data_IF_485786157779
#
_entry.id   IF_485786157779
#
_cell.length_a   1.000
_cell.length_b   1.000
_cell.length_c   1.000
_cell.angle_alpha   90.00
_cell.angle_beta   90.00
_cell.angle_gamma   90.00
#
_symmetry.space_group_name_H-M   'P 1'
#
loop_
_entity.id
_entity.type
_entity.pdbx_description
1 polymer ?
#
# COMPACT_ATOMS: atom_id res chain seq x y z
N UNK A 1 -13.03 43.91 -2.89
CA UNK A 1 -11.67 43.90 -2.57
C UNK A 1 -11.35 42.35 -2.81
N UNK A 2 -10.44 42.40 -4.05
CA UNK A 2 -9.73 41.13 -4.80
C UNK A 2 -8.61 41.01 -3.70
N UNK A 3 -8.39 40.16 -3.61
CA UNK A 3 -7.24 39.18 -2.97
C UNK A 3 -6.73 38.77 -4.15
N UNK A 4 -5.37 39.38 -3.96
CA UNK A 4 -4.33 38.79 -5.15
C UNK A 4 -3.93 37.29 -4.65
N UNK A 5 -4.03 36.70 -5.81
CA UNK A 5 -3.14 34.73 -5.93
C UNK A 5 -1.64 35.40 -5.72
N UNK A 6 -1.15 34.71 -4.65
CA UNK A 6 0.05 34.74 -4.62
C UNK A 6 0.49 33.30 -5.76
N UNK A 7 1.35 34.19 -6.94
CA UNK A 7 2.00 33.64 -8.09
C UNK A 7 2.97 32.38 -7.60
N UNK A 8 3.30 31.38 -6.78
CA UNK A 8 4.63 30.62 -6.74
C UNK A 8 4.20 29.85 -7.67
N UNK A 9 4.71 29.98 -9.03
CA UNK A 9 5.53 28.50 -9.95
C UNK A 9 6.10 28.52 -8.97
N UNK A 10 5.90 27.68 -8.43
CA UNK A 10 7.65 26.95 -7.62
C UNK A 10 7.37 25.32 -8.21
N UNK A 11 8.93 25.00 -7.78
CA UNK A 11 9.38 23.74 -8.39
C UNK A 11 8.18 22.97 -8.09
N UNK A 12 7.93 21.44 -8.42
CA UNK A 12 7.29 20.44 -7.75
C UNK A 12 8.06 20.19 -6.04
N UNK A 13 6.97 19.87 -5.82
CA UNK A 13 7.26 19.55 -4.16
C UNK A 13 8.22 18.19 -4.08
N UNK A 14 8.82 17.84 -3.20
CA UNK A 14 8.84 16.64 -2.96
C UNK A 14 8.34 15.41 -3.11
N UNK A 15 7.11 15.27 -2.77
CA UNK A 15 6.35 13.92 -3.45
C UNK A 15 5.78 14.15 -4.37
N UNK A 16 6.38 15.08 -5.32
CA UNK A 16 5.95 15.56 -6.82
C UNK A 16 7.28 15.65 -7.91
N UNK A 17 8.31 14.85 -7.09
CA UNK A 17 9.61 15.82 -7.82
C UNK A 17 9.92 14.92 -9.18
N UNK A 18 9.11 13.87 -9.33
CA UNK A 18 9.01 13.44 -10.77
C UNK A 18 8.95 14.72 -11.72
N UNK A 19 7.83 15.29 -11.56
CA UNK A 19 7.03 16.32 -12.40
C UNK A 19 8.06 17.23 -12.56
N UNK A 20 7.93 17.98 -14.24
CA UNK A 20 8.60 18.61 -14.60
C UNK A 20 7.93 19.98 -13.85
N UNK A 21 8.48 21.29 -13.73
CA UNK A 21 8.03 22.34 -13.47
C UNK A 21 6.80 22.58 -13.90
N UNK A 22 6.63 22.71 -15.47
CA UNK A 22 5.34 23.18 -16.29
C UNK A 22 4.70 21.54 -15.77
N UNK A 23 5.17 20.45 -16.13
CA UNK A 23 3.70 18.96 -15.51
C UNK A 23 2.94 19.59 -14.17
N UNK A 24 4.06 20.31 -13.53
CA UNK A 24 3.13 20.52 -12.05
C UNK A 24 2.32 21.54 -11.79
N UNK A 25 2.71 22.75 -12.72
CA UNK A 25 1.75 23.44 -13.13
C UNK A 25 0.13 23.58 -13.57
N UNK A 26 0.59 22.48 -14.30
CA UNK A 26 -0.14 21.96 -15.41
C UNK A 26 -1.22 20.82 -14.63
N UNK A 27 -0.75 20.22 -13.70
CA UNK A 27 -1.56 19.09 -13.34
C UNK A 27 -2.25 20.04 -12.12
N UNK A 28 -1.77 21.11 -11.45
CA UNK A 28 -2.72 21.43 -10.53
C UNK A 28 -3.37 22.97 -10.56
N UNK A 29 -3.15 23.04 -12.03
CA UNK A 29 -4.40 24.21 -12.52
C UNK A 29 -5.69 23.02 -13.07
N UNK A 30 -5.51 21.78 -13.74
CA UNK A 30 -6.18 21.26 -13.68
C UNK A 30 -6.88 20.22 -13.14
N UNK A 31 -6.53 20.16 -11.43
CA UNK A 31 -7.03 19.72 -10.53
C UNK A 31 -8.25 20.80 -10.21
N UNK A 32 -7.41 21.88 -10.25
CA UNK A 32 -8.25 23.55 -9.41
C UNK A 32 -9.57 23.52 -10.94
N UNK A 33 -9.52 23.48 -11.90
CA UNK A 33 -10.37 24.04 -12.61
C UNK A 33 -11.22 22.78 -12.34
N UNK A 34 -10.92 21.10 -11.87
CA UNK A 34 -12.51 19.88 -12.49
C UNK A 34 -13.45 20.54 -11.13
N UNK A 35 -12.51 20.59 -9.82
CA UNK A 35 -12.87 21.52 -8.55
C UNK A 35 -13.76 22.46 -8.38
N UNK A 36 -13.22 23.13 -9.26
CA UNK A 36 -14.10 24.92 -9.26
C UNK A 36 -15.37 24.12 -10.43
N UNK A 37 -15.41 23.28 -11.53
CA UNK A 37 -16.78 23.41 -12.21
C UNK A 37 -17.59 22.43 -11.27
N UNK A 38 -16.91 21.58 -9.83
CA UNK A 38 -18.03 20.74 -9.06
C UNK A 38 -18.54 21.76 -8.42
N UNK A 39 -18.03 22.96 -7.94
CA UNK A 39 -18.33 24.19 -7.15
C UNK A 39 -18.07 23.60 -6.00
N UNK A 40 -17.60 22.42 -5.67
CA UNK A 40 -16.60 22.01 -4.36
C UNK A 40 -15.42 23.19 -4.03
N UNK A 41 -15.45 23.45 -2.26
CA UNK A 41 -14.93 24.71 -1.72
C UNK A 41 -13.37 23.55 -1.58
N UNK A 42 -12.28 24.03 -1.75
CA UNK A 42 -11.31 23.31 -1.94
C UNK A 42 -9.72 24.09 -1.33
N UNK A 43 -8.58 23.52 -1.06
CA UNK A 43 -7.28 23.81 -0.56
C UNK A 43 -6.95 23.03 -0.70
N UNK A 44 -5.66 23.16 -2.10
CA UNK A 44 -4.73 21.96 -2.15
C UNK A 44 -3.87 22.32 -1.17
N UNK A 45 -3.22 21.54 -0.36
CA UNK A 45 -2.16 21.61 0.56
C UNK A 45 -0.31 21.08 -0.42
N UNK A 46 0.21 22.02 -0.69
CA UNK A 46 1.59 21.44 -1.46
C UNK A 46 2.40 20.98 -0.75
N UNK A 47 2.45 21.11 0.23
CA UNK A 47 3.56 20.31 0.89
C UNK A 47 3.09 18.61 1.50
N UNK A 48 1.85 18.71 1.85
CA UNK A 48 1.40 17.48 2.29
C UNK A 48 0.78 16.33 1.02
N UNK A 49 0.84 17.36 0.09
CA UNK A 49 0.07 16.64 -0.86
C UNK A 49 -1.15 16.32 -0.94
N UNK A 50 -1.97 16.84 -0.53
CA UNK A 50 -3.67 16.20 -0.05
C UNK A 50 -4.23 17.54 -0.48
N UNK A 51 -5.61 17.57 -1.02
CA UNK A 51 -6.86 18.45 -1.01
C UNK A 51 -7.68 18.52 -0.32
N UNK A 52 -7.66 19.41 0.44
CA UNK A 52 -8.94 19.24 1.31
C UNK A 52 -10.16 19.91 0.69
N UNK A 53 -11.00 19.38 1.11
CA UNK A 53 -12.35 19.45 0.05
C UNK A 53 -13.61 19.71 1.13
N UNK A 54 -14.59 20.43 1.07
CA UNK A 54 -15.37 20.53 1.58
C UNK A 54 -17.12 20.69 0.88
N UNK A 55 -17.41 19.39 1.14
CA UNK A 55 -18.70 18.82 0.56
C UNK A 55 -20.01 18.99 1.82
N UNK A 56 -20.44 17.80 2.15
CA UNK A 56 -21.89 17.49 2.93
C UNK A 56 -20.51 17.54 4.55
N UNK A 57 -18.87 17.50 4.56
CA UNK A 57 -18.24 17.68 5.74
C UNK A 57 -16.70 18.16 5.02
N UNK A 58 -15.53 18.42 6.32
CA UNK A 58 -14.42 18.46 5.40
C UNK A 58 -14.04 16.72 5.38
N UNK A 59 -13.35 16.81 4.27
CA UNK A 59 -12.42 15.70 3.73
C UNK A 59 -10.96 16.14 3.41
N UNK A 60 -10.36 14.96 3.35
CA UNK A 60 -8.61 15.36 2.84
C UNK A 60 -8.19 13.94 1.79
N UNK A 61 -8.00 14.18 0.81
CA UNK A 61 -8.04 13.01 -0.11
C UNK A 61 -5.86 13.59 -0.67
N UNK A 62 -5.62 12.90 -0.56
CA UNK A 62 -4.39 12.11 -1.03
C UNK A 62 -4.50 12.48 -2.47
N UNK A 63 -3.33 13.39 -3.47
CA UNK A 63 -3.29 13.77 -4.17
C UNK A 63 -1.96 12.30 -5.30
N UNK A 64 -0.99 11.99 -4.77
CA UNK A 64 0.14 11.18 -4.58
C UNK A 64 -0.62 10.01 -5.76
N UNK A 65 -1.13 9.47 -5.69
CA UNK A 65 -2.14 8.36 -6.98
C UNK A 65 -2.35 8.98 -7.57
N UNK A 66 -3.13 9.86 -7.83
CA UNK A 66 -3.34 10.59 -9.05
C UNK A 66 -2.58 11.38 -9.90
N UNK A 67 -1.49 11.62 -9.13
CA UNK A 67 -0.56 12.22 -10.00
C UNK A 67 0.53 10.91 -10.63
N UNK A 68 0.19 9.90 -9.94
CA UNK A 68 1.30 8.42 -10.51
C UNK A 68 0.18 8.21 -11.80
N UNK A 69 -1.03 8.45 -11.74
CA UNK A 69 -1.62 7.90 -12.41
C UNK A 69 -1.89 8.96 -14.11
N UNK A 70 -1.43 10.10 -13.83
CA UNK A 70 -1.30 11.39 -14.41
C UNK A 70 -0.07 11.06 -15.27
N UNK A 71 1.15 10.81 -14.39
CA UNK A 71 2.56 10.54 -14.84
C UNK A 71 2.67 9.44 -16.09
N UNK A 72 2.09 8.15 -15.79
CA UNK A 72 2.00 7.44 -16.53
C UNK A 72 1.01 7.20 -18.00
N UNK A 73 0.30 8.48 -17.82
CA UNK A 73 -0.58 9.04 -19.16
C UNK A 73 0.23 10.14 -20.13
N UNK A 74 -0.50 10.36 -21.65
CA UNK A 74 0.02 11.33 -22.21
C UNK A 74 -0.46 12.76 -21.60
N UNK A 75 -0.21 14.00 -21.78
CA UNK A 75 -0.79 15.21 -21.13
C UNK A 75 -2.26 15.27 -21.02
N UNK A 76 -2.56 15.21 -22.36
CA UNK A 76 -3.80 15.22 -22.95
C UNK A 76 -5.05 14.97 -22.25
N UNK A 77 -4.64 13.25 -21.81
CA UNK A 77 -5.72 12.32 -20.88
C UNK A 77 -5.43 12.81 -19.64
N UNK A 78 -4.88 14.05 -19.13
CA UNK A 78 -5.18 14.33 -17.71
C UNK A 78 -6.01 14.63 -17.35
N UNK A 79 -6.99 15.57 -17.59
CA UNK A 79 -7.80 16.00 -17.65
C UNK A 79 -9.60 15.11 -17.15
N UNK A 80 -9.10 14.09 -17.92
CA UNK A 80 -9.97 12.65 -18.13
C UNK A 80 -10.02 11.91 -16.84
N UNK A 81 -8.51 11.90 -16.42
CA UNK A 81 -8.11 11.00 -15.57
C UNK A 81 -8.55 12.19 -14.15
N UNK A 82 -8.30 13.26 -13.98
CA UNK A 82 -8.62 14.16 -12.51
C UNK A 82 -10.16 13.90 -12.28
N UNK A 83 -10.91 14.14 -13.59
CA UNK A 83 -12.40 14.33 -13.82
C UNK A 83 -12.96 12.73 -13.15
N UNK A 84 -12.05 11.93 -14.01
CA UNK A 84 -12.83 10.39 -13.17
C UNK A 84 -12.12 10.36 -11.74
N UNK A 85 -11.19 10.84 -11.19
CA UNK A 85 -11.01 10.41 -9.77
C UNK A 85 -12.00 11.01 -8.85
N UNK A 86 -12.39 12.39 -9.21
CA UNK A 86 -12.97 12.83 -8.30
C UNK A 86 -14.29 12.76 -8.80
N UNK A 87 -15.04 12.22 -9.46
CA UNK A 87 -16.81 11.09 -10.28
C UNK A 87 -16.13 10.10 -8.92
N UNK A 88 -15.20 9.39 -9.07
CA UNK A 88 -15.41 8.20 -8.11
C UNK A 88 -15.42 8.83 -6.61
N UNK A 89 -14.53 9.75 -6.23
CA UNK A 89 -14.25 10.15 -5.04
C UNK A 89 -15.72 11.28 -4.19
N UNK A 90 -16.13 11.98 -5.55
CA UNK A 90 -17.19 12.88 -4.95
C UNK A 90 -18.42 12.79 -5.09
N UNK A 91 -18.80 11.99 -6.49
CA UNK A 91 -20.38 11.62 -6.60
C UNK A 91 -20.49 10.54 -6.42
N UNK A 92 -19.84 9.41 -5.70
CA UNK A 92 -20.47 7.73 -4.75
C UNK A 92 -22.04 8.34 -4.51
N UNK A 93 -23.03 7.92 -5.38
CA UNK A 93 -24.20 8.86 -5.29
C UNK A 93 -25.01 7.31 -4.85
N UNK A 94 -24.94 5.89 -4.93
CA UNK A 94 -25.47 5.00 -4.81
C UNK A 94 -24.95 3.93 -3.57
N UNK A 95 -23.95 4.68 -2.71
CA UNK A 95 -22.93 3.85 -1.33
C UNK A 95 -23.65 3.95 -0.27
N UNK A 96 -23.66 3.33 0.90
CA UNK A 96 -23.13 3.62 1.64
C UNK A 96 -22.00 5.11 1.62
N UNK A 97 -22.55 6.13 2.61
CA UNK A 97 -21.26 6.65 3.08
C UNK A 97 -20.35 6.15 4.23
N UNK A 98 -19.14 7.13 4.31
CA UNK A 98 -18.37 6.37 5.59
C UNK A 98 -18.95 7.34 6.54
N UNK A 99 -19.67 8.28 6.84
CA UNK A 99 -20.55 8.85 7.97
C UNK A 99 -21.71 7.85 8.79
N UNK A 100 -22.37 7.46 7.53
CA UNK A 100 -23.46 6.46 8.07
C UNK A 100 -22.71 5.02 8.22
N UNK A 101 -21.27 4.39 8.11
CA UNK A 101 -20.52 3.18 8.49
C UNK A 101 -20.15 3.49 9.62
N UNK A 102 -19.37 4.88 10.33
CA UNK A 102 -18.56 5.34 11.25
C UNK A 102 -19.97 5.32 12.69
N UNK A 103 -20.98 5.47 12.49
CA UNK A 103 -22.17 4.95 13.17
C UNK A 103 -22.79 3.92 13.50
N UNK A 104 -22.61 3.31 12.82
CA UNK A 104 -23.32 1.86 12.76
C UNK A 104 -22.38 0.57 12.74
N UNK A 105 -21.83 -0.20 13.86
CA UNK A 105 -20.79 -1.42 13.33
C UNK A 105 -21.71 -2.49 12.61
N UNK A 106 -22.49 -2.44 12.83
CA UNK A 106 -23.75 -3.86 12.31
C UNK A 106 -23.53 -3.53 10.67
N UNK A 107 -23.41 -2.60 10.43
CA UNK A 107 -23.36 -1.45 9.09
C UNK A 107 -21.87 -1.67 8.80
N UNK A 108 -21.53 -1.41 9.52
CA UNK A 108 -19.90 -1.13 9.05
C UNK A 108 -19.00 -2.65 8.51
N UNK A 109 -19.31 -3.51 9.57
CA UNK A 109 -18.76 -5.16 10.06
C UNK A 109 -17.94 -5.37 8.50
N UNK A 110 -19.32 -5.48 7.60
CA UNK A 110 -19.31 -6.13 5.99
C UNK A 110 -18.09 -5.08 5.20
N UNK A 111 -17.94 -4.05 5.06
CA UNK A 111 -17.08 -3.12 4.55
C UNK A 111 -15.50 -2.73 5.18
N UNK A 112 -15.22 -2.73 6.55
CA UNK A 112 -14.30 -2.95 7.33
C UNK A 112 -13.48 -3.85 6.51
N UNK A 113 -11.82 -3.48 5.79
CA UNK A 113 -10.82 -4.19 5.23
C UNK A 113 -9.23 -3.54 5.98
N UNK A 114 -8.33 -4.53 5.75
CA UNK A 114 -6.83 -3.97 6.26
C UNK A 114 -6.53 -3.44 4.60
N UNK A 115 -5.36 -2.14 4.59
CA UNK A 115 -5.43 -1.67 3.47
C UNK A 115 -3.48 -1.32 4.21
N UNK A 116 -2.83 -1.58 3.48
CA UNK A 116 -1.15 -1.90 3.77
C UNK A 116 -0.34 -0.46 2.73
N UNK A 117 0.65 0.40 4.12
CA UNK A 117 1.08 1.59 3.53
C UNK A 117 2.32 1.78 4.43
N UNK A 118 3.43 2.29 4.13
CA UNK A 118 3.84 2.85 4.80
C UNK A 118 3.79 3.90 5.31
N UNK A 119 4.24 4.15 6.73
CA UNK A 119 3.84 4.57 8.05
C UNK A 119 3.79 6.34 7.79
N UNK A 120 4.95 6.85 6.88
CA UNK A 120 5.37 8.18 6.47
C UNK A 120 4.47 8.77 5.35
N UNK A 121 3.82 7.40 4.57
CA UNK A 121 3.18 8.29 3.40
C UNK A 121 1.71 8.20 3.83
N UNK A 122 1.45 8.16 5.59
CA UNK A 122 0.04 8.18 6.02
C UNK A 122 -0.38 10.10 6.37
N UNK A 123 -1.56 10.79 5.81
CA UNK A 123 -2.05 11.93 6.29
C UNK A 123 -1.64 12.33 7.95
N UNK A 124 -1.54 12.98 8.66
CA UNK A 124 -1.50 13.92 9.78
C UNK A 124 -2.51 13.87 10.42
N UNK A 125 -3.90 12.73 10.11
CA UNK A 125 -4.74 12.74 11.23
C UNK A 125 -4.96 11.04 11.88
N UNK A 126 -5.04 11.27 13.13
CA UNK A 126 -5.51 9.94 13.82
C UNK A 126 -6.52 8.84 13.15
N UNK A 127 -5.56 7.92 12.57
CA UNK A 127 -6.19 6.42 11.86
C UNK A 127 -6.59 5.36 12.54
N UNK A 128 -7.19 4.56 12.98
CA UNK A 128 -7.21 3.14 13.25
C UNK A 128 -5.85 2.04 12.96
N UNK A 129 -5.00 1.68 13.25
CA UNK A 129 -3.63 1.12 12.19
C UNK A 129 -2.80 0.18 13.37
N UNK A 130 -2.63 -1.00 12.78
CA UNK A 130 -1.51 -2.01 13.58
C UNK A 130 0.05 -1.70 12.80
N UNK A 131 0.89 -2.07 13.38
CA UNK A 131 2.40 -2.13 13.61
C UNK A 131 2.17 -3.66 12.87
N UNK A 132 2.81 -3.98 11.45
CA UNK A 132 3.01 -4.54 10.44
C UNK A 132 4.66 -5.31 10.80
N UNK A 133 5.19 -3.83 10.03
CA UNK A 133 6.68 -4.22 10.62
C UNK A 133 7.11 -2.88 10.37
N UNK A 134 8.28 -2.86 11.31
CA UNK A 134 9.32 -1.01 11.17
C UNK A 134 8.59 -0.21 9.96
N UNK A 135 7.88 1.00 9.98
CA UNK A 135 7.05 1.35 9.07
C UNK A 135 6.68 0.93 8.15
N UNK A 136 6.20 -0.20 8.29
CA UNK A 136 4.84 -0.69 7.71
C UNK A 136 3.37 -1.17 8.38
N UNK A 137 2.44 -0.61 7.56
CA UNK A 137 1.35 -0.61 9.19
C UNK A 137 0.09 -0.71 8.43
N UNK A 138 -1.07 -1.84 8.79
CA UNK A 138 -2.64 -1.83 8.16
C UNK A 138 -2.82 -0.60 8.71
N UNK A 139 -3.98 -0.09 7.67
CA UNK A 139 -4.93 0.64 8.40
C UNK A 139 -6.39 0.17 7.93
N UNK A 140 -7.04 0.34 8.72
CA UNK A 140 -8.55 -0.21 8.55
C UNK A 140 -9.19 0.75 7.70
N UNK A 141 -10.03 0.42 6.90
CA UNK A 141 -10.45 1.11 5.83
C UNK A 141 -12.17 0.57 5.14
N UNK A 142 -12.60 1.31 4.95
CA UNK A 142 -14.00 1.24 4.38
C UNK A 142 -13.55 0.82 3.43
N UNK A 143 -14.26 -0.43 2.27
CA UNK A 143 -14.42 -0.57 1.65
C UNK A 143 -15.82 -0.64 0.59
N UNK A 144 -15.57 0.57 -0.45
CA UNK A 144 -16.97 1.31 -0.34
C UNK A 144 -16.93 1.24 -2.78
N UNK A 145 -17.98 1.00 -2.82
CA UNK A 145 -18.09 0.67 -4.34
C UNK A 145 -17.04 1.29 -5.34
N UNK A 146 -16.94 2.53 -5.49
CA UNK A 146 -15.95 3.54 -5.81
C UNK A 146 -14.58 3.83 -5.02
N UNK A 147 -14.40 3.51 -3.94
CA UNK A 147 -13.56 4.21 -3.02
C UNK A 147 -13.16 3.41 -2.19
N UNK A 148 -11.68 3.66 -1.65
CA UNK A 148 -11.79 3.13 0.27
C UNK A 148 -10.96 4.66 0.81
N UNK A 149 -11.65 4.26 1.80
CA UNK A 149 -11.47 5.32 2.92
C UNK A 149 -10.54 4.46 4.21
N UNK A 150 -9.74 5.50 4.75
CA UNK A 150 -9.56 5.15 6.37
C UNK A 150 -10.11 5.42 7.43
N UNK A 151 -10.69 4.41 8.36
CA UNK A 151 -11.15 4.83 9.40
C UNK A 151 -10.61 5.45 10.14
N UNK A 152 -11.10 6.47 10.84
CA UNK A 152 -10.37 7.50 12.21
C UNK A 152 -10.89 7.02 12.98
N UNK A 153 -9.39 7.50 13.77
CA UNK A 153 -9.76 6.76 15.66
C UNK A 153 -10.98 7.08 16.45
N UNK A 154 -11.69 8.36 16.15
CA UNK A 154 -12.88 8.88 16.46
C UNK A 154 -14.36 8.08 16.05
N UNK A 155 -14.28 7.92 14.94
CA UNK A 155 -14.92 6.82 14.46
C UNK A 155 -15.37 5.59 15.12
N UNK A 156 -14.04 4.82 15.21
CA UNK A 156 -14.07 3.38 15.53
C UNK A 156 -14.45 3.35 16.76
N UNK A 157 -13.94 4.55 18.16
CA UNK A 157 -14.48 5.00 18.90
C UNK A 157 -16.49 4.44 19.49
N UNK A 158 -16.89 4.39 18.65
CA UNK A 158 -18.48 4.44 18.95
C UNK A 158 -18.74 3.41 18.49
N UNK A 159 -18.03 2.34 18.15
CA UNK A 159 -17.92 0.68 18.07
C UNK A 159 -18.04 -0.18 19.04
N UNK A 160 -18.48 -1.27 19.74
CA UNK A 160 -18.27 -1.98 20.45
C UNK A 160 -17.27 -3.34 20.50
N UNK A 161 -16.17 -3.09 19.71
CA UNK A 161 -15.69 -4.09 19.43
C UNK A 161 -13.86 -4.11 19.62
N UNK A 162 -13.15 -4.92 19.68
CA UNK A 162 -11.90 -4.96 20.20
C UNK A 162 -10.82 -4.62 19.07
N UNK A 163 -9.84 -4.48 19.08
CA UNK A 163 -8.90 -3.87 18.12
C UNK A 163 -8.37 -5.45 17.66
N UNK A 164 -8.25 -6.29 18.55
CA UNK A 164 -8.04 -8.09 17.83
C UNK A 164 -9.35 -8.15 16.68
N UNK A 165 -10.56 -8.09 17.80
CA UNK A 165 -11.51 -8.52 16.89
C UNK A 165 -11.63 -7.72 15.42
N UNK A 166 -11.40 -6.59 15.95
CA UNK A 166 -11.90 -5.59 14.50
C UNK A 166 -10.49 -6.30 13.40
N UNK A 167 -9.30 -5.76 13.92
CA UNK A 167 -8.40 -6.57 12.84
C UNK A 167 -8.78 -8.09 12.30
N UNK A 168 -9.29 -8.83 12.94
CA UNK A 168 -9.23 -10.19 12.53
C UNK A 168 -10.47 -10.42 11.69
N UNK A 169 -12.04 -9.29 11.74
CA UNK A 169 -12.81 -9.02 11.18
C UNK A 169 -12.64 -8.36 9.58
N UNK A 170 -11.52 -7.42 9.76
CA UNK A 170 -11.29 -6.86 8.37
C UNK A 170 -10.60 -7.72 7.35
N UNK A 171 -9.84 -8.68 8.07
CA UNK A 171 -8.45 -9.19 7.90
C UNK A 171 -9.63 -10.60 7.10
N UNK A 172 -10.62 -11.10 7.66
CA UNK A 172 -11.32 -11.88 7.39
C UNK A 172 -12.42 -11.57 5.56
N UNK A 173 -12.64 -10.33 6.03
CA UNK A 173 -13.61 -9.85 4.78
C UNK A 173 -12.12 -9.42 3.54
N UNK A 174 -11.05 -9.11 3.87
CA UNK A 174 -10.13 -9.43 2.59
C UNK A 174 -10.10 -11.06 2.04
N UNK A 175 -9.74 -11.80 2.67
CA UNK A 175 -9.73 -12.91 2.56
C UNK A 175 -11.29 -13.78 1.39
N UNK A 176 -12.55 -13.33 1.67
CA UNK A 176 -13.40 -13.55 1.38
C UNK A 176 -13.84 -13.07 0.22
N UNK A 177 -12.91 -11.97 -0.36
CA UNK A 177 -12.50 -12.01 -1.77
C UNK A 177 -11.71 -12.86 -2.46
N UNK A 178 -11.33 -14.09 -2.03
CA UNK A 178 -10.50 -14.91 -2.47
C UNK A 178 -8.98 -14.82 -3.01
N UNK A 179 -8.18 -16.32 -3.01
CA UNK A 179 -6.69 -15.74 -3.58
C UNK A 179 -6.50 -15.57 -4.82
N UNK A 180 -5.69 -14.11 -5.14
CA UNK A 180 -4.97 -14.05 -6.67
C UNK A 180 -4.55 -14.56 -6.83
N UNK A 181 -4.52 -14.83 -8.10
CA UNK A 181 -4.07 -15.73 -9.15
C UNK A 181 -2.20 -15.36 -8.68
N UNK A 182 -1.37 -16.67 -8.78
CA UNK A 182 0.01 -16.22 -7.98
C UNK A 182 0.51 -17.32 -9.50
N UNK A 183 1.44 -15.86 -10.33
CA UNK A 183 2.06 -16.29 -11.54
C UNK A 183 3.68 -16.66 -11.34
N UNK A 184 4.69 -18.31 -11.28
CA UNK A 184 6.09 -18.20 -11.16
C UNK A 184 6.92 -17.48 -12.16
N UNK A 185 7.48 -16.44 -11.62
CA UNK A 185 9.00 -16.22 -12.52
C UNK A 185 10.36 -16.94 -12.27
N UNK A 186 10.53 -17.68 -13.28
CA UNK A 186 11.76 -18.36 -13.40
C UNK A 186 12.85 -17.54 -13.32
N UNK A 187 13.74 -17.85 -12.35
CA UNK A 187 15.06 -16.31 -12.42
C UNK A 187 16.25 -17.94 -12.85
N UNK A 188 16.15 -19.10 -13.49
CA UNK A 188 16.93 -19.57 -13.90
C UNK A 188 17.85 -20.40 -12.04
N UNK A 189 18.18 -21.65 -12.56
CA UNK A 189 19.30 -21.97 -11.59
C UNK A 189 18.30 -23.21 -10.72
N UNK A 190 17.25 -23.49 -10.45
CA UNK A 190 15.68 -23.90 -10.46
C UNK A 190 15.42 -22.52 -8.72
N UNK A 191 15.87 -21.78 -9.02
CA UNK A 191 15.29 -20.48 -8.17
C UNK A 191 13.90 -19.39 -8.72
N UNK A 192 13.12 -19.41 -8.08
CA UNK A 192 11.77 -18.80 -8.78
C UNK A 192 11.03 -17.64 -7.35
N UNK A 193 10.56 -16.68 -8.31
CA UNK A 193 9.44 -15.71 -7.25
C UNK A 193 8.10 -16.07 -7.51
N UNK A 194 7.37 -15.85 -6.30
CA UNK A 194 5.55 -15.76 -6.95
C UNK A 194 5.46 -14.27 -7.04
N UNK A 195 4.46 -14.15 -8.20
CA UNK A 195 3.88 -12.62 -8.13
C UNK A 195 2.20 -12.94 -7.94
N UNK A 196 1.55 -12.08 -7.21
CA UNK A 196 0.58 -12.02 -6.99
C UNK A 196 0.28 -10.93 -7.25
N UNK A 197 -0.91 -10.22 -8.47
CA UNK A 197 -1.14 -9.27 -9.19
C UNK A 197 -2.42 -9.18 -9.02
N UNK A 198 -3.24 -7.75 -8.61
CA UNK A 198 -5.06 -7.62 -8.05
C UNK A 198 -5.18 -6.65 -9.35
N UNK A 199 -5.55 -6.83 -10.17
CA UNK A 199 -5.37 -5.61 -11.18
C UNK A 199 -6.69 -4.93 -10.93
N UNK A 200 -7.26 -5.34 -10.38
CA UNK A 200 -9.07 -4.76 -10.14
C UNK A 200 -9.19 -4.31 -8.53
N UNK A 201 -8.44 -4.75 -7.77
CA UNK A 201 -8.81 -4.86 -6.29
C UNK A 201 -8.00 -3.61 -5.85
N UNK A 202 -8.43 -3.00 -4.49
CA UNK A 202 -7.39 -1.85 -4.12
C UNK A 202 -6.73 -2.77 -2.89
N UNK A 203 -7.16 -4.11 -2.60
CA UNK A 203 -6.72 -5.07 -1.06
C UNK A 203 -5.53 -5.73 -1.86
N UNK A 204 -5.27 -6.13 -2.87
CA UNK A 204 -3.77 -6.96 -3.43
C UNK A 204 -2.58 -7.02 -2.33
N UNK A 205 -2.27 -5.59 -2.13
CA UNK A 205 -1.15 -5.70 -0.85
C UNK A 205 -1.30 -6.28 0.44
N UNK A 206 -2.60 -6.16 0.77
CA UNK A 206 -2.96 -7.29 1.95
C UNK A 206 -2.87 -8.24 2.22
N UNK A 207 -2.64 -9.20 0.81
CA UNK A 207 -2.49 -10.60 0.99
C UNK A 207 -1.02 -11.10 1.47
N UNK A 208 -0.63 -10.26 1.47
CA UNK A 208 1.00 -10.21 2.25
C UNK A 208 0.71 -10.48 3.85
N UNK A 209 -0.51 -10.24 4.43
CA UNK A 209 -0.76 -10.26 5.56
C UNK A 209 -1.30 -12.00 5.97
N UNK A 210 -1.37 -12.43 5.02
CA UNK A 210 -2.23 -14.17 4.94
C UNK A 210 -1.42 -14.99 4.05
N UNK A 211 0.11 -14.45 3.28
CA UNK A 211 0.72 -15.14 2.81
C UNK A 211 0.83 -16.69 2.73
N UNK A 212 0.70 -16.66 4.36
CA UNK A 212 0.58 -18.63 4.12
C UNK A 212 -0.65 -19.63 3.42
N UNK A 213 -1.82 -18.63 2.99
CA UNK A 213 -2.29 -19.56 2.20
C UNK A 213 -2.07 -19.55 0.71
N UNK A 214 -1.16 -19.21 0.52
CA UNK A 214 -0.34 -18.94 -1.01
C UNK A 214 0.74 -20.17 -1.09
N UNK A 215 1.01 -20.63 0.21
CA UNK A 215 1.75 -22.13 0.86
C UNK A 215 1.31 -23.11 1.42
N UNK A 216 -0.01 -22.80 1.44
CA UNK A 216 -0.89 -24.11 1.99
C UNK A 216 -0.49 -24.42 3.31
N UNK A 217 -0.34 -22.71 4.29
CA UNK A 217 0.19 -22.91 5.78
C UNK A 217 1.52 -23.67 5.85
N UNK A 218 1.89 -23.65 5.11
CA UNK A 218 3.60 -24.54 5.21
C UNK A 218 3.95 -23.59 5.11
N UNK A 219 4.92 -22.52 5.58
CA UNK A 219 6.07 -21.44 4.93
C UNK A 219 7.06 -22.07 5.10
N UNK A 220 7.59 -23.36 6.09
CA UNK A 220 8.64 -24.10 5.58
C UNK A 220 9.42 -23.67 6.86
N UNK A 221 10.94 -24.29 7.19
CA UNK A 221 11.51 -23.99 8.46
C UNK A 221 12.85 -22.52 8.38
N UNK A 222 12.43 -21.81 7.42
CA UNK A 222 12.89 -20.92 7.28
C UNK A 222 12.48 -19.23 6.90
N UNK A 223 11.06 -20.03 6.36
CA UNK A 223 10.04 -18.94 6.53
C UNK A 223 10.25 -18.30 4.82
N UNK A 224 9.29 -17.18 4.38
CA UNK A 224 9.04 -16.44 3.11
C UNK A 224 10.10 -15.02 3.32
N UNK A 225 10.59 -14.67 2.12
CA UNK A 225 10.74 -13.41 1.93
C UNK A 225 9.67 -13.06 1.35
N UNK A 226 9.04 -11.44 1.27
CA UNK A 226 8.32 -10.61 0.59
C UNK A 226 8.45 -9.45 0.39
N UNK A 227 7.97 -8.92 -0.85
CA UNK A 227 8.33 -7.34 -1.05
C UNK A 227 7.08 -7.40 -1.17
N UNK A 228 6.48 -5.81 -0.94
CA UNK A 228 5.28 -5.19 -1.33
C UNK A 228 5.51 -3.52 -1.96
N UNK A 229 5.43 -3.64 -3.14
CA UNK A 229 6.31 -2.61 -3.72
C UNK A 229 4.75 -1.86 -4.03
N UNK A 230 3.72 -1.68 -4.25
CA UNK A 230 2.44 -0.60 -4.53
C UNK A 230 1.56 -1.94 -4.25
N UNK A 231 0.21 -0.85 -4.22
CA UNK A 231 -0.62 -1.42 -3.32
C UNK A 231 -1.62 -2.89 -4.33
N UNK A 232 -1.08 -2.44 -5.63
CA UNK A 232 -1.77 -3.85 -6.28
C UNK A 232 -0.48 -5.30 -6.73
N UNK A 233 0.41 -5.08 -6.10
CA UNK A 233 1.54 -6.06 -6.33
C UNK A 233 2.07 -6.45 -4.88
N UNK A 234 2.43 -7.91 -4.36
CA UNK A 234 3.46 -8.62 -3.56
C UNK A 234 3.80 -9.59 -4.24
N UNK A 235 5.54 -9.62 -4.32
CA UNK A 235 6.20 -10.47 -4.60
C UNK A 235 6.57 -11.52 -3.42
N UNK A 236 6.80 -12.76 -3.61
CA UNK A 236 6.87 -13.86 -2.63
C UNK A 236 7.70 -14.62 -2.97
N UNK A 237 8.72 -15.46 -2.22
CA UNK A 237 9.93 -16.21 -2.25
C UNK A 237 9.64 -17.24 -0.95
N UNK A 238 9.60 -18.82 -0.82
CA UNK A 238 9.55 -19.63 0.48
C UNK A 238 10.61 -19.98 0.12
N UNK A 239 11.70 -19.81 1.83
CA UNK A 239 13.05 -20.16 1.80
C UNK A 239 13.67 -21.80 2.25
N UNK A 240 13.92 -21.98 1.29
CA UNK A 240 14.50 -23.62 1.11
C UNK A 240 15.63 -23.59 1.13
N UNK A 241 16.68 -23.10 0.30
CA UNK A 241 17.83 -23.47 0.33
C UNK A 241 18.67 -21.81 -0.06
N UNK A 242 20.23 -21.89 -0.53
CA UNK A 242 20.81 -20.79 -0.58
C UNK A 242 19.90 -20.08 -1.87
N UNK A 243 19.69 -20.43 -2.95
CA UNK A 243 18.95 -20.15 -3.91
C UNK A 243 17.78 -18.30 -3.56
N UNK A 244 17.33 -18.73 -2.10
CA UNK A 244 16.91 -17.26 -1.71
C UNK A 244 17.88 -16.12 -2.05
N UNK A 245 19.49 -16.34 -2.30
CA UNK A 245 19.92 -14.99 -1.95
C UNK A 245 19.92 -14.43 -3.65
N UNK A 246 19.69 -15.17 -4.63
CA UNK A 246 19.17 -15.10 -5.98
C UNK A 246 17.83 -14.51 -6.04
N UNK A 247 17.12 -14.75 -5.38
CA UNK A 247 15.38 -14.77 -5.05
C UNK A 247 15.42 -12.97 -4.64
N UNK A 248 16.23 -13.29 -3.26
CA UNK A 248 16.21 -11.39 -2.89
C UNK A 248 17.01 -10.23 -3.88
N UNK A 249 18.10 -10.97 -4.86
CA UNK A 249 18.48 -9.90 -5.87
C UNK A 249 17.52 -9.36 -6.71
N UNK A 250 16.97 -10.08 -7.21
CA UNK A 250 15.78 -10.00 -8.58
C UNK A 250 14.67 -9.73 -7.38
N UNK A 251 14.02 -10.00 -6.49
CA UNK A 251 13.18 -8.84 -5.53
C UNK A 251 13.36 -7.25 -5.53
N UNK A 252 14.66 -7.15 -5.00
CA UNK A 252 15.25 -5.73 -5.03
C UNK A 252 14.84 -4.99 -6.09
N UNK A 253 15.49 -5.25 -7.31
CA UNK A 253 15.54 -4.90 -8.32
C UNK A 253 13.97 -4.62 -8.99
N UNK A 254 13.27 -5.54 -8.80
CA UNK A 254 11.83 -5.51 -9.27
C UNK A 254 10.98 -4.54 -8.69
N UNK A 255 11.33 -4.89 -6.83
CA UNK A 255 10.69 -3.80 -6.19
C UNK A 255 10.91 -2.22 -5.79
N UNK A 256 12.26 -2.22 -6.43
CA UNK A 256 12.41 -0.20 -6.27
C UNK A 256 11.76 -0.12 -7.81
N UNK A 257 11.66 -1.02 -9.20
CA UNK A 257 11.54 -0.37 -9.89
C UNK A 257 9.75 -0.19 -10.27
N UNK A 258 8.86 -1.35 -9.27
CA UNK A 258 7.66 -1.01 -9.36
C UNK A 258 7.20 -0.09 -8.03
N UNK A 259 8.12 0.35 -7.33
CA UNK A 259 8.00 1.16 -5.79
C UNK A 259 7.54 2.62 -6.73
N UNK A 260 8.46 2.89 -7.68
CA UNK A 260 8.73 4.25 -8.76
C UNK A 260 8.02 4.23 -9.40
N UNK A 261 7.60 3.48 -10.24
CA UNK A 261 6.95 3.42 -11.02
C UNK A 261 5.49 2.98 -11.34
N UNK A 262 5.06 2.90 -10.02
CA UNK A 262 3.24 1.96 -10.03
C UNK A 262 2.93 3.06 -8.86
N UNK A 263 1.68 2.77 -9.19
CA UNK A 263 0.57 3.77 -8.33
C UNK A 263 0.48 3.31 -7.43
N UNK A 264 0.15 3.90 -5.81
CA UNK A 264 0.35 3.87 -4.69
C UNK A 264 1.51 2.87 -4.39
N UNK A 265 1.98 3.50 -4.53
CA UNK A 265 3.54 2.52 -3.81
C UNK A 265 3.61 2.90 -1.93
N UNK A 266 4.17 1.62 -1.67
CA UNK A 266 3.89 0.96 -0.37
C UNK A 266 5.42 0.85 0.22
N UNK A 267 6.23 0.41 -0.35
CA UNK A 267 7.51 -0.16 0.24
C UNK A 267 8.89 -0.33 -0.82
N UNK A 268 9.62 0.04 -0.77
CA UNK A 268 11.10 -0.54 -1.67
C UNK A 268 11.97 -1.47 -0.94
N UNK A 269 11.65 -1.98 0.46
CA UNK A 269 12.38 -2.95 1.32
C UNK A 269 11.63 -4.12 0.99
N UNK A 270 12.61 -5.04 1.39
CA UNK A 270 11.75 -6.38 1.75
C UNK A 270 11.37 -6.86 2.67
N UNK A 271 10.85 -7.70 3.37
CA UNK A 271 10.29 -8.17 4.65
C UNK A 271 10.44 -9.65 4.79
N UNK A 272 10.83 -10.18 6.17
CA UNK A 272 10.82 -11.88 6.23
C UNK A 272 9.67 -12.08 6.99
N UNK A 273 8.48 -13.12 6.55
CA UNK A 273 7.94 -13.68 7.79
C UNK A 273 8.68 -14.99 8.38
N UNK A 274 8.92 -14.53 9.54
CA UNK A 274 9.91 -15.70 10.01
C UNK A 274 8.76 -17.30 10.33
N UNK A 275 9.41 -18.40 10.36
CA UNK A 275 9.17 -19.55 10.78
C UNK A 275 8.22 -19.30 12.44
N UNK A 276 7.23 -19.75 12.16
CA UNK A 276 6.44 -19.86 13.51
C UNK A 276 7.49 -20.48 14.79
N UNK A 277 7.87 -20.37 16.08
CA UNK A 277 8.29 -20.99 16.80
C UNK A 277 7.33 -21.69 17.45
N UNK A 278 7.17 -23.03 18.70
CA UNK A 278 5.52 -24.05 19.33
C UNK A 278 5.63 -22.32 20.15
N UNK A 279 6.50 -21.69 20.65
CA UNK A 279 5.76 -20.88 21.43
C UNK A 279 4.99 -19.17 21.16
N UNK A 280 5.03 -19.29 20.07
CA UNK A 280 4.19 -18.22 18.99
C UNK A 280 2.93 -18.68 19.01
N UNK A 281 2.19 -17.36 19.99
CA UNK A 281 0.72 -17.48 19.98
C UNK A 281 0.29 -16.76 18.90
N UNK A 282 -0.99 -16.96 18.35
CA UNK A 282 -1.56 -16.37 16.77
C UNK A 282 -2.17 -14.98 17.50
N UNK A 283 -2.05 -14.64 18.56
CA UNK A 283 -1.93 -13.17 18.98
C UNK A 283 -1.30 -12.05 18.75
N UNK A 284 0.17 -12.66 18.97
CA UNK A 284 1.07 -11.27 17.90
C UNK A 284 0.81 -10.64 16.82
N UNK A 285 -0.03 -10.01 16.44
CA UNK A 285 0.05 -9.37 15.28
C UNK A 285 0.71 -8.52 15.12
N UNK A 286 1.30 -7.86 15.80
CA UNK A 286 2.22 -6.79 16.01
C UNK A 286 3.60 -7.40 15.55
N UNK A 287 4.18 -6.35 14.84
CA UNK A 287 5.70 -6.67 14.24
C UNK A 287 5.93 -8.39 13.37
N UNK A 288 4.80 -9.14 12.62
CA UNK A 288 4.86 -10.10 12.47
C UNK A 288 5.64 -9.99 10.93
N UNK A 289 5.64 -9.60 10.88
CA UNK A 289 6.69 -8.96 9.52
C UNK A 289 8.50 -8.52 9.82
N UNK A 290 9.70 -9.03 9.76
CA UNK A 290 11.01 -8.55 9.76
C UNK A 290 10.98 -7.71 8.66
N UNK A 291 11.49 -6.46 8.91
CA UNK A 291 11.82 -5.51 7.42
C UNK A 291 13.31 -5.69 7.43
N UNK A 292 13.70 -5.96 6.31
CA UNK A 292 14.63 -6.42 5.29
C UNK A 292 14.85 -5.29 4.31
N UNK A 293 16.29 -4.20 5.29
CA UNK A 293 16.26 -2.70 4.63
C UNK A 293 16.90 -3.06 3.55
N UNK A 294 17.16 -2.17 1.78
CA UNK A 294 17.39 -2.51 1.01
C UNK A 294 18.04 -0.91 0.36
N UNK A 295 18.80 -0.66 -0.15
CA UNK A 295 18.96 -0.06 -1.27
C UNK A 295 20.11 -0.07 -2.62
N UNK A 296 19.46 1.03 -3.56
CA UNK A 296 19.76 0.95 -4.80
C UNK A 296 20.77 2.27 -5.03
N UNK A 297 22.10 2.37 -5.09
CA UNK A 297 22.60 3.49 -5.34
C UNK A 297 23.88 3.34 -6.40
N UNK A 298 23.67 4.03 -7.49
CA UNK A 298 24.88 4.16 -8.06
C UNK A 298 25.41 2.55 -8.71
N UNK A 299 23.97 1.87 -8.93
CA UNK A 299 24.80 0.29 -9.78
C UNK A 299 24.64 -0.53 -8.28
N UNK A 300 25.28 0.37 -7.54
CA UNK A 300 25.41 -0.40 -6.12
C UNK A 300 24.04 -1.03 -4.92
N UNK A 301 24.01 -2.18 -5.13
CA UNK A 301 22.48 -2.78 -4.15
C UNK A 301 23.14 -3.04 -3.16
N UNK A 302 22.63 -2.43 -1.44
CA UNK A 302 23.10 -2.87 -0.36
C UNK A 302 21.84 -3.29 0.31
N UNK A 303 21.99 -4.53 1.11
CA UNK A 303 21.20 -5.23 1.26
C UNK A 303 21.64 -5.21 2.88
N UNK A 304 20.95 -4.73 3.98
CA UNK A 304 21.38 -4.70 5.21
C UNK A 304 20.27 -5.51 6.60
N UNK A 305 20.17 -7.36 6.27
CA UNK A 305 19.50 -7.91 6.73
C UNK A 305 20.05 -7.62 8.20
N UNK A 306 19.01 -8.02 9.28
CA UNK A 306 18.86 -7.93 10.79
C UNK A 306 19.60 -8.99 11.01
N UNK A 307 20.07 -9.38 12.65
CA UNK A 307 21.00 -10.11 12.69
C UNK A 307 20.58 -11.61 12.94
N UNK A 308 19.21 -11.52 13.10
CA UNK A 308 18.20 -12.86 12.87
C UNK A 308 18.18 -13.59 11.78
N UNK A 309 17.88 -12.46 10.66
CA UNK A 309 17.82 -12.96 9.16
C UNK A 309 19.36 -13.73 8.76
N UNK A 310 20.14 -12.83 9.22
CA UNK A 310 21.60 -13.14 8.86
C UNK A 310 22.02 -14.60 9.35
N UNK A 311 21.54 -14.36 10.62
CA UNK A 311 21.95 -16.12 11.35
C UNK A 311 21.35 -17.14 10.50
N UNK A 312 19.75 -16.83 9.97
CA UNK A 312 19.05 -17.71 9.37
C UNK A 312 19.94 -18.52 7.89
N UNK A 313 20.44 -16.95 7.23
CA UNK A 313 20.78 -17.24 5.62
C UNK A 313 22.13 -18.49 6.13
N UNK A 314 23.01 -18.23 7.19
CA UNK A 314 24.26 -18.97 7.63
C UNK A 314 23.99 -19.84 7.90
N UNK A 315 23.18 -20.66 8.15
CA UNK A 315 22.41 -21.84 8.34
C UNK A 315 21.76 -22.57 6.91
N UNK A 316 21.59 -21.82 5.80
CA UNK A 316 21.11 -22.31 5.04
C UNK A 316 22.42 -23.62 4.38
N UNK A 317 21.68 -24.69 3.51
CA UNK A 317 22.27 -25.52 2.90
C UNK A 317 22.19 -24.99 1.42
N UNK A 318 23.30 -25.31 0.69
CA UNK A 318 23.26 -25.72 -0.82
C UNK A 318 22.39 -26.55 -1.32
N UNK A 319 21.83 -26.04 -2.47
CA UNK A 319 20.58 -26.57 -3.07
C UNK A 319 21.33 -28.25 -3.39
N UNK A 320 20.41 -28.94 -3.08
CA UNK A 320 20.79 -30.39 -3.77
C UNK A 320 20.88 -30.57 -5.04
N UNK A 321 22.56 -31.27 -5.46
CA UNK A 321 22.32 -31.93 -6.61
C UNK A 321 21.42 -32.91 -6.77
N UNK A 322 20.72 -33.13 -8.08
CA UNK A 322 19.79 -33.48 -8.45
C UNK A 322 20.56 -34.52 -9.28
N UNK A 323 20.64 -35.67 -9.25
CA UNK A 323 21.51 -37.11 -9.67
C UNK A 323 20.36 -37.50 -11.34
#
# INVERSE_FOLDING_TARGET
>A
MTSRGDDTAGSAPAWADAFSPEEWAWFVATLAADLDRRGVTHRIDMETGCVHVTTSGPNVLGLSNLLQVCRGRPREAWAAAVKHHFDVVLDAKDGRTAEELSRDWSLARPHVKLRLYERDNLPDVPLVTWEIADGLVAVLTFDLPETVISVRLEDREQWDVTDDDLYDIALANVREEGLLPATEIDLGDRAALQLLEGGSTFFAASHALFIEDYVQGDIGPYGVVLAIPQRHVVLFHRIHDLRVVRAIEAMIVTATNMYVDGPGSISSDLYWLPPRGEDSSLDDLEHCLVRLPCTITDQTLRFLPPPQFARMLGSLQPPAESH
#
